data_IF_308394636927
#
_entry.id   IF_308394636927
#
_cell.length_a   1.000
_cell.length_b   1.000
_cell.length_c   1.000
_cell.angle_alpha   90.00
_cell.angle_beta   90.00
_cell.angle_gamma   90.00
#
_symmetry.space_group_name_H-M   'P 1'
#
loop_
_entity.id
_entity.type
_entity.pdbx_description
1 polymer ?
#
# COMPACT_ATOMS: atom_id res chain seq x y z
N UNK A 1 -11.13 -11.89 15.37
CA UNK A 1 -10.92 -10.00 15.10
C UNK A 1 -10.95 -10.54 13.57
N UNK A 2 -11.80 -9.50 13.07
CA UNK A 2 -11.95 -9.33 11.58
C UNK A 2 -11.11 -8.33 11.23
N UNK A 3 -10.59 -8.46 9.94
CA UNK A 3 -9.51 -8.26 9.40
C UNK A 3 -9.84 -7.71 7.84
N UNK A 4 -10.22 -6.23 7.33
CA UNK A 4 -10.09 -6.00 5.77
C UNK A 4 -8.88 -5.65 5.45
N UNK A 5 -8.40 -6.03 4.34
CA UNK A 5 -7.16 -5.26 3.57
C UNK A 5 -7.81 -4.59 2.41
N UNK A 6 -7.38 -3.21 2.79
CA UNK A 6 -8.44 -2.71 1.13
C UNK A 6 -7.20 -1.87 0.96
N UNK A 7 -6.75 -2.16 -0.89
CA UNK A 7 -5.64 -1.83 -1.61
C UNK A 7 -6.19 -1.32 -2.79
N UNK A 8 -5.13 -0.47 -3.39
CA UNK A 8 -4.95 -0.27 -4.82
C UNK A 8 -3.77 -0.68 -5.58
N UNK A 9 -3.72 -0.99 -6.47
CA UNK A 9 -2.66 -1.17 -7.54
C UNK A 9 -2.95 -0.96 -8.71
N UNK A 10 -1.42 -0.81 -9.48
CA UNK A 10 -1.44 -0.12 -11.19
C UNK A 10 -0.52 -1.57 -11.88
N UNK A 11 -0.12 -2.31 -11.38
CA UNK A 11 0.76 -3.55 -12.18
C UNK A 11 0.71 -4.64 -10.67
N UNK A 12 -0.22 -4.85 -10.14
CA UNK A 12 -0.59 -6.07 -9.42
C UNK A 12 0.82 -6.42 -8.24
N UNK A 13 1.79 -5.77 -7.77
CA UNK A 13 2.76 -5.75 -7.04
C UNK A 13 2.00 -5.59 -5.77
N UNK A 14 1.39 -4.69 -5.26
CA UNK A 14 0.22 -4.38 -4.06
C UNK A 14 -0.83 -5.38 -3.92
N UNK A 15 -1.16 -6.12 -4.99
CA UNK A 15 -1.89 -7.20 -4.99
C UNK A 15 -1.27 -8.13 -3.95
N UNK A 16 -0.32 -8.55 -4.53
CA UNK A 16 0.44 -10.11 -3.93
C UNK A 16 0.98 -9.60 -2.94
N UNK A 17 1.26 -8.36 -2.68
CA UNK A 17 1.58 -8.04 -0.82
C UNK A 17 0.31 -8.19 -0.05
N UNK A 18 -0.78 -7.69 -0.64
CA UNK A 18 -1.66 -7.52 0.26
C UNK A 18 -2.75 -8.91 0.31
N UNK A 19 -2.41 -10.10 -0.38
CA UNK A 19 -2.62 -11.49 -0.26
C UNK A 19 -1.70 -12.57 0.36
N UNK A 20 -0.24 -11.84 0.64
CA UNK A 20 0.83 -12.18 1.75
C UNK A 20 0.52 -11.66 2.57
N UNK A 21 0.11 -10.87 3.11
CA UNK A 21 -0.69 -9.99 4.39
C UNK A 21 -1.64 -10.81 4.74
N UNK A 22 -2.27 -11.23 4.07
CA UNK A 22 -3.50 -11.84 4.76
C UNK A 22 -2.97 -13.50 4.92
N UNK A 23 -2.35 -14.17 4.46
CA UNK A 23 -1.69 -15.37 5.02
C UNK A 23 -0.54 -14.97 5.91
N UNK A 24 -0.55 -13.96 6.75
CA UNK A 24 0.36 -13.58 7.70
C UNK A 24 -0.83 -13.18 9.25
N UNK A 25 -1.85 -12.80 8.31
CA UNK A 25 -2.92 -12.48 9.80
C UNK A 25 -3.83 -13.67 10.20
N UNK A 26 -3.94 -13.63 11.63
CA UNK A 26 -4.86 -14.52 12.14
C UNK A 26 -6.58 -14.00 12.11
N UNK A 27 -7.50 -14.98 11.81
CA UNK A 27 -8.82 -14.89 12.14
C UNK A 27 -9.54 -14.85 10.56
N UNK A 28 -10.49 -13.84 10.71
CA UNK A 28 -11.26 -13.79 9.40
C UNK A 28 -10.41 -12.78 9.00
N UNK A 29 -10.28 -13.09 7.51
CA UNK A 29 -9.63 -11.55 6.56
C UNK A 29 -10.00 -11.65 5.34
N UNK A 30 -10.59 -10.31 4.63
CA UNK A 30 -11.01 -9.81 3.89
C UNK A 30 -9.78 -8.96 2.85
N UNK A 31 -10.11 -9.23 1.66
CA UNK A 31 -9.30 -8.64 0.61
C UNK A 31 -9.93 -7.85 -0.39
N UNK A 32 -9.77 -6.66 -0.11
CA UNK A 32 -10.66 -5.97 -1.35
C UNK A 32 -9.72 -5.26 -2.21
N UNK A 33 -9.71 -5.13 -3.59
CA UNK A 33 -8.99 -4.17 -4.36
C UNK A 33 -10.18 -3.30 -4.70
N UNK A 34 -10.06 -1.91 -4.28
CA UNK A 34 -10.58 -0.59 -4.35
C UNK A 34 -10.88 -0.10 -5.49
N UNK A 35 -10.01 -0.63 -6.44
CA UNK A 35 -10.26 0.21 -8.38
C UNK A 35 -11.22 -1.16 -9.08
N UNK A 36 -11.31 -2.14 -8.67
CA UNK A 36 -12.28 -3.17 -9.43
C UNK A 36 -13.73 -3.38 -8.33
N UNK A 37 -13.62 -3.53 -6.96
CA UNK A 37 -14.43 -4.32 -6.29
C UNK A 37 -15.39 -3.09 -5.83
N UNK A 38 -16.19 -3.31 -4.66
CA UNK A 38 -17.08 -2.37 -4.11
C UNK A 38 -16.42 -2.51 -2.89
N UNK A 39 -16.07 -1.98 -1.97
CA UNK A 39 -15.90 -1.93 -0.85
C UNK A 39 -17.15 -1.83 0.48
N UNK A 40 -16.67 -3.38 0.75
CA UNK A 40 -17.97 -3.54 1.60
C UNK A 40 -18.09 -2.52 2.90
N UNK A 41 -19.17 -2.35 3.60
CA UNK A 41 -19.64 -1.50 5.11
C UNK A 41 -18.35 -1.95 6.04
N UNK A 42 -18.21 -0.98 6.78
CA UNK A 42 -16.66 -1.10 8.23
C UNK A 42 -17.03 -1.38 9.76
N UNK A 43 -18.62 -1.55 9.44
CA UNK A 43 -19.24 -1.62 10.93
C UNK A 43 -18.55 -3.01 11.82
N UNK A 44 -18.47 -4.06 10.76
CA UNK A 44 -18.06 -5.64 11.74
C UNK A 44 -16.67 -5.30 11.21
N UNK A 45 -16.03 -4.41 11.39
CA UNK A 45 -14.40 -4.87 11.10
C UNK A 45 -13.59 -4.34 12.12
N UNK A 46 -12.79 -5.10 12.78
CA UNK A 46 -11.90 -4.57 13.78
C UNK A 46 -10.97 -3.76 13.28
N UNK A 47 -9.79 -4.76 12.05
CA UNK A 47 -8.53 -4.11 12.13
C UNK A 47 -9.13 -3.92 10.19
N UNK A 48 -8.26 -2.64 9.67
CA UNK A 48 -8.38 -1.94 8.68
C UNK A 48 -6.96 -1.71 8.17
N UNK A 49 -7.24 -2.94 7.22
CA UNK A 49 -5.19 -2.86 6.54
C UNK A 49 -5.33 -1.64 5.18
N UNK A 50 -4.86 0.05 5.42
CA UNK A 50 -5.03 0.07 3.62
C UNK A 50 -3.69 0.31 3.12
N UNK A 51 -3.92 0.37 1.92
CA UNK A 51 -2.41 0.52 0.55
C UNK A 51 -2.91 0.85 -0.44
N UNK A 52 -1.53 0.91 -0.66
CA UNK A 52 -1.50 1.21 -2.31
C UNK A 52 -0.10 0.97 -2.91
N UNK A 53 -0.04 1.30 -4.56
CA UNK A 53 1.17 1.64 -5.10
C UNK A 53 1.64 3.38 -5.11
N UNK A 54 2.64 3.51 -5.19
CA UNK A 54 3.50 4.85 -5.21
C UNK A 54 3.78 4.45 -7.02
N UNK A 55 2.65 5.51 -8.31
CA UNK A 55 3.24 5.19 -8.92
C UNK A 55 3.42 6.82 -9.60
N UNK A 56 4.72 7.09 -9.98
CA UNK A 56 5.12 8.68 -10.57
C UNK A 56 4.80 9.58 -9.33
N UNK A 57 5.35 9.56 -8.20
CA UNK A 57 5.10 10.00 -6.46
C UNK A 57 3.98 9.96 -6.03
N UNK A 58 2.68 10.25 -6.82
CA UNK A 58 1.05 9.44 -6.46
C UNK A 58 0.91 7.86 -5.91
N UNK A 59 -0.33 8.13 -5.21
CA UNK A 59 -1.35 6.38 -4.92
C UNK A 59 -1.99 7.06 -5.72
N UNK A 60 -3.01 5.68 -5.83
CA UNK A 60 -4.30 5.69 -6.89
C UNK A 60 -5.14 6.69 -6.58
N UNK A 61 -5.63 7.47 -7.18
CA UNK A 61 -6.95 8.75 -6.86
C UNK A 61 -8.01 8.11 -5.91
N UNK A 62 -8.40 7.13 -6.19
CA UNK A 62 -9.89 6.43 -5.87
C UNK A 62 -9.39 5.62 -4.15
N UNK A 63 -8.23 5.62 -3.63
CA UNK A 63 -7.44 5.26 -2.68
C UNK A 63 -7.21 6.60 -1.88
N UNK A 64 -7.24 7.71 -1.89
CA UNK A 64 -7.14 9.20 -1.41
C UNK A 64 -8.10 9.40 -1.40
N UNK A 65 -9.41 9.08 -2.03
CA UNK A 65 -10.69 10.16 -2.37
C UNK A 65 -11.59 9.19 -1.01
N UNK A 66 -11.09 7.96 -0.59
CA UNK A 66 -11.66 6.76 -0.18
C UNK A 66 -11.63 6.86 0.90
N UNK A 67 -9.92 7.84 1.57
CA UNK A 67 -9.30 7.49 2.74
C UNK A 67 -9.66 8.97 3.10
N UNK A 68 -9.98 10.09 2.55
CA UNK A 68 -10.44 11.63 2.93
C UNK A 68 -12.07 11.36 2.56
N UNK A 69 -12.73 10.70 2.41
CA UNK A 69 -14.24 10.76 2.38
C UNK A 69 -14.33 9.85 3.44
N UNK A 70 -13.78 8.78 4.38
CA UNK A 70 -13.59 8.03 5.48
C UNK A 70 -13.67 8.35 6.27
N UNK A 71 -12.45 9.19 6.86
CA UNK A 71 -11.66 9.64 8.06
C UNK A 71 -12.16 9.73 9.33
N UNK A 72 -13.13 9.79 9.47
CA UNK A 72 -14.47 9.60 10.95
C UNK A 72 -14.55 7.74 11.39
N UNK A 73 -14.59 7.38 9.76
CA UNK A 73 -15.00 5.98 10.36
C UNK A 73 -13.56 5.07 10.72
N UNK A 74 -12.94 5.35 9.97
CA UNK A 74 -11.36 4.86 9.74
C UNK A 74 -10.55 5.08 11.54
N UNK A 75 -10.72 6.37 11.74
CA UNK A 75 -10.08 6.82 13.34
C UNK A 75 -10.20 5.69 13.94
N UNK A 76 -11.86 5.58 13.83
CA UNK A 76 -12.06 4.57 15.41
C UNK A 76 -11.35 3.49 15.25
N UNK A 77 -10.80 3.07 13.86
CA UNK A 77 -10.81 1.42 14.07
C UNK A 77 -8.96 1.38 14.58
N UNK A 78 -8.94 0.05 14.43
CA UNK A 78 -6.97 -0.61 14.38
C UNK A 78 -6.95 -0.14 13.40
N UNK A 79 -6.34 0.84 12.94
CA UNK A 79 -5.59 1.21 11.25
C UNK A 79 -4.18 0.66 11.09
N UNK A 80 -3.90 0.11 10.14
CA UNK A 80 -3.16 0.00 9.14
C UNK A 80 -2.46 0.29 8.19
N UNK A 81 -2.04 1.53 7.92
CA UNK A 81 -1.33 2.20 7.04
C UNK A 81 0.10 1.36 5.86
N UNK A 82 -0.22 1.22 4.46
CA UNK A 82 0.73 0.58 3.99
C UNK A 82 1.50 0.96 2.38
N UNK A 83 2.40 1.48 2.12
CA UNK A 83 2.56 1.70 0.64
C UNK A 83 3.63 0.35 -0.21
N UNK A 84 3.71 0.05 -1.31
CA UNK A 84 4.32 -0.52 -2.14
C UNK A 84 5.04 0.62 -2.85
N UNK A 85 6.30 1.46 -2.69
CA UNK A 85 6.94 2.26 -3.02
C UNK A 85 8.31 1.59 -3.31
N UNK A 86 9.03 2.04 -4.67
CA UNK A 86 10.24 1.68 -4.96
C UNK A 86 11.46 2.21 -4.60
N UNK A 87 11.03 3.41 -4.03
CA UNK A 87 12.14 3.92 -3.60
C UNK A 87 12.00 4.41 -2.04
N UNK A 88 12.57 3.61 -1.04
CA UNK A 88 12.54 3.79 0.57
C UNK A 88 12.37 4.74 1.04
N UNK A 89 13.51 5.61 0.63
CA UNK A 89 13.67 7.08 1.08
C UNK A 89 12.62 8.24 0.71
N UNK A 90 11.58 7.90 0.08
CA UNK A 90 11.30 8.43 -0.48
C UNK A 90 9.52 8.42 0.56
N UNK A 91 9.72 6.94 1.67
CA UNK A 91 8.31 6.78 2.32
C UNK A 91 7.79 7.34 2.63
N UNK A 92 8.18 8.46 4.04
CA UNK A 92 7.60 9.00 4.23
C UNK A 92 7.08 10.68 3.99
N UNK A 93 7.79 11.24 2.67
CA UNK A 93 6.57 11.92 1.94
C UNK A 93 5.73 11.43 1.09
N UNK A 94 5.75 9.82 0.54
CA UNK A 94 4.63 9.49 0.25
C UNK A 94 3.66 9.23 1.20
N UNK A 95 3.90 8.81 2.29
CA UNK A 95 2.61 8.74 3.27
C UNK A 95 2.14 10.23 3.93
N UNK A 96 2.57 10.99 3.85
CA UNK A 96 2.26 12.06 3.95
C UNK A 96 1.16 12.98 2.66
N UNK A 97 1.83 12.30 1.30
CA UNK A 97 0.85 12.84 0.14
C UNK A 97 -0.05 11.92 -0.22
N UNK A 98 -0.28 10.75 0.36
CA UNK A 98 -1.12 9.78 0.44
C UNK A 98 -2.51 9.38 1.43
N UNK A 99 -2.32 9.80 2.57
CA UNK A 99 -2.95 10.02 3.33
C UNK A 99 -3.40 11.15 4.19
N UNK A 100 -4.61 11.13 4.86
CA UNK A 100 -4.92 12.62 5.68
C UNK A 100 -4.16 12.23 7.03
N UNK A 101 -3.45 13.31 7.51
CA UNK A 101 -2.79 13.42 8.91
C UNK A 101 -3.59 12.76 9.53
N UNK A 102 -4.62 13.15 10.42
CA UNK A 102 -5.62 12.18 10.92
C UNK A 102 -5.51 10.50 11.12
N UNK A 103 -5.37 9.88 9.71
CA UNK A 103 -5.39 8.73 9.66
C UNK A 103 -3.91 8.56 9.88
N UNK A 104 -2.90 8.90 9.82
CA UNK A 104 -1.18 8.94 9.77
C UNK A 104 -1.32 9.08 11.79
N UNK A 105 -1.93 9.60 12.02
CA UNK A 105 -2.02 10.31 14.01
C UNK A 105 -2.27 8.78 14.17
N UNK A 106 -3.27 8.23 13.86
CA UNK A 106 -4.00 7.56 14.63
C UNK A 106 -3.57 5.74 13.64
N UNK A 107 -2.91 5.70 12.96
CA UNK A 107 -2.40 4.13 12.58
C UNK A 107 -1.45 3.64 13.36
N UNK A 108 -1.84 2.10 13.75
CA UNK A 108 -0.95 1.63 14.44
C UNK A 108 0.40 1.01 13.81
N UNK A 109 0.31 1.08 12.94
CA UNK A 109 1.48 0.57 11.77
C UNK A 109 1.02 1.10 10.47
N UNK A 110 2.49 1.82 10.31
CA UNK A 110 2.92 2.60 8.54
C UNK A 110 3.73 1.67 8.30
N UNK A 111 4.15 1.06 7.04
CA UNK A 111 5.12 0.26 6.69
C UNK A 111 4.59 0.45 5.19
N UNK A 112 6.11 0.57 4.65
CA UNK A 112 6.76 0.11 3.03
C UNK A 112 6.98 -1.28 2.72
N UNK A 113 6.26 -1.32 1.81
CA UNK A 113 6.35 -2.89 1.07
C UNK A 113 7.30 -2.83 0.52
N UNK A 114 8.04 -2.11 0.09
CA UNK A 114 8.79 -1.72 -1.17
C UNK A 114 8.55 -1.74 -2.53
N UNK A 115 8.70 -2.31 -3.52
CA UNK A 115 8.32 -2.34 -5.01
C UNK A 115 8.74 -3.25 -5.93
N UNK A 116 8.21 -3.30 -7.06
CA UNK A 116 8.32 -4.49 -7.97
C UNK A 116 8.35 -3.91 -9.91
N UNK A 117 9.40 -4.05 -10.55
CA UNK A 117 8.72 -3.45 -11.88
C UNK A 117 8.96 -4.20 -12.54
N UNK A 118 7.07 -4.48 -12.88
CA UNK A 118 6.55 -5.13 -14.04
C UNK A 118 6.49 -4.89 -15.04
N UNK A 119 7.58 -4.92 -15.99
CA UNK A 119 7.60 -4.30 -17.32
C UNK A 119 6.60 -4.61 -18.01
N UNK A 120 6.82 -6.18 -18.26
CA UNK A 120 5.92 -6.50 -19.26
C UNK A 120 4.28 -6.07 -18.88
N UNK A 121 3.79 -5.90 -17.60
CA UNK A 121 2.65 -5.21 -17.86
C UNK A 121 2.61 -3.71 -17.80
N UNK A 122 3.78 -3.06 -17.99
CA UNK A 122 3.40 -1.78 -18.41
C UNK A 122 3.04 -1.27 -19.96
N UNK A 123 2.29 -0.50 -19.93
CA UNK A 123 2.20 0.30 -21.83
C UNK A 123 3.15 0.75 -21.97
N UNK A 124 3.45 1.25 -22.91
CA UNK A 124 4.76 1.68 -24.08
C UNK A 124 5.63 2.77 -22.94
N UNK A 125 4.26 3.68 -22.60
CA UNK A 125 4.57 5.01 -22.49
C UNK A 125 5.42 4.86 -20.77
N UNK A 126 4.77 4.01 -20.07
CA UNK A 126 5.48 3.91 -18.71
C UNK A 126 6.87 2.58 -18.86
N UNK A 127 6.78 1.69 -19.72
CA UNK A 127 7.90 1.59 -20.14
C UNK A 127 9.43 1.88 -20.13
N UNK A 128 8.79 3.26 -21.32
CA UNK A 128 10.17 4.46 -21.47
C UNK A 128 10.40 4.74 -20.42
N UNK A 129 9.62 5.12 -19.62
CA UNK A 129 9.63 6.30 -18.30
C UNK A 129 10.79 4.97 -17.10
N UNK A 130 9.84 3.86 -16.69
CA UNK A 130 10.90 2.97 -16.29
C UNK A 130 11.91 2.52 -16.99
N UNK A 131 12.43 2.51 -17.66
CA UNK A 131 13.78 2.66 -18.56
C UNK A 131 14.98 3.51 -18.56
N UNK A 132 13.83 5.04 -18.91
CA UNK A 132 14.99 5.93 -18.31
C UNK A 132 15.09 5.93 -16.51
N UNK A 133 14.05 5.96 -15.75
CA UNK A 133 14.92 5.88 -14.62
C UNK A 133 15.60 4.68 -13.77
N UNK A 134 15.67 3.44 -14.62
CA UNK A 134 16.50 2.52 -14.50
C UNK A 134 17.83 2.94 -14.63
N UNK A 135 17.73 3.90 -16.22
CA UNK A 135 19.56 3.93 -16.98
C UNK A 135 19.62 5.18 -15.91
N UNK A 136 18.81 6.30 -14.91
CA UNK A 136 19.33 6.89 -14.69
C UNK A 136 20.35 7.05 -13.08
N UNK A 137 19.16 5.75 -12.09
CA UNK A 137 20.03 4.91 -11.06
C UNK A 137 21.02 4.55 -11.17
N UNK A 138 20.98 3.47 -12.05
CA UNK A 138 22.17 2.61 -12.26
C UNK A 138 23.37 3.68 -12.37
N UNK A 139 23.47 4.73 -13.15
CA UNK A 139 24.60 5.70 -13.44
C UNK A 139 24.82 6.46 -12.17
N UNK A 140 23.80 6.45 -11.05
CA UNK A 140 23.85 6.97 -9.99
C UNK A 140 24.30 5.68 -8.40
N UNK A 141 24.54 5.15 -8.98
CA UNK A 141 24.77 3.19 -8.16
C UNK A 141 23.70 3.44 -7.14
N UNK A 142 22.50 3.36 -7.66
CA UNK A 142 21.52 3.67 -6.56
C UNK A 142 20.32 2.38 -7.10
N UNK A 143 20.09 1.28 -6.08
CA UNK A 143 19.54 0.24 -5.91
C UNK A 143 17.95 0.69 -6.04
N UNK A 144 17.78 0.96 -7.51
CA UNK A 144 16.25 0.98 -7.66
C UNK A 144 15.05 -0.15 -7.16
N UNK A 145 14.61 -0.26 -6.40
CA UNK A 145 13.13 -0.73 -6.45
C UNK A 145 13.62 -2.10 -5.70
N UNK A 146 13.30 -2.06 -4.18
CA UNK A 146 13.54 -3.01 -3.39
C UNK A 146 12.64 -3.72 -2.69
N UNK A 147 12.57 -4.78 -3.07
CA UNK A 147 10.94 -5.56 -2.32
C UNK A 147 11.53 -5.53 -1.02
N UNK A 148 10.39 -5.51 0.18
CA UNK A 148 10.81 -5.35 1.65
C UNK A 148 9.62 -6.36 2.13
N UNK A 149 9.82 -7.89 2.11
CA UNK A 149 8.71 -8.76 2.35
C UNK A 149 8.55 -8.28 4.03
N UNK A 150 9.63 -8.62 4.62
CA UNK A 150 9.77 -8.26 6.22
C UNK A 150 8.79 -7.62 6.97
N UNK A 151 8.41 -6.04 6.23
CA UNK A 151 7.62 -5.09 6.63
C UNK A 151 6.18 -5.81 6.79
N UNK A 152 6.01 -6.61 5.73
CA UNK A 152 4.53 -7.32 5.34
C UNK A 152 4.10 -8.26 7.22
N UNK A 153 5.61 -9.14 7.14
CA UNK A 153 5.31 -9.36 8.40
C UNK A 153 5.03 -8.78 9.61
N UNK A 154 6.08 -7.45 9.92
CA UNK A 154 5.56 -6.72 11.11
C UNK A 154 4.61 -6.10 10.87
N UNK A 155 3.93 -5.60 9.81
CA UNK A 155 2.36 -4.99 10.14
C UNK A 155 1.58 -6.14 10.43
N UNK A 156 1.87 -7.53 10.19
CA UNK A 156 0.81 -8.93 10.59
C UNK A 156 0.91 -8.76 12.00
N UNK A 157 2.58 -9.21 12.60
CA UNK A 157 2.83 -8.56 13.97
C UNK A 157 1.98 -8.02 15.23
N UNK A 158 1.99 -6.64 14.62
CA UNK A 158 1.01 -5.69 15.06
C UNK A 158 -0.60 -6.00 15.26
N UNK A 159 -1.00 -6.02 14.42
CA UNK A 159 -2.45 -7.05 14.37
C UNK A 159 -3.04 -8.20 14.69
N UNK A 160 -2.01 -9.20 15.55
CA UNK A 160 -2.09 -10.17 15.63
C UNK A 160 -2.32 -10.52 17.21
N UNK A 161 -2.04 -9.16 17.90
CA UNK A 161 -1.95 -8.39 18.96
C UNK A 161 -3.29 -8.78 19.69
#
# INVERSE_FOLDING_TARGET
MKTMIIYSTTYEYTKDCAERLKEYLAGEVIVVNATTDVIPQLDDIDNVLIGGSIYMGKIQKNMKEFCASNVALLKDKRLGLFLCCGLPEKFEQAMADAFPQELLKNALAKECFGGELRTKRMNLVHKMIAKLMIKAAVKEGKELIKQMPENIGKMAATFNR
#
